data_IF_401624416127
#
_entry.id   IF_401624416127
#
_cell.length_a   1.000
_cell.length_b   1.000
_cell.length_c   1.000
_cell.angle_alpha   90.00
_cell.angle_beta   90.00
_cell.angle_gamma   90.00
#
_symmetry.space_group_name_H-M   'P 1'
#
loop_
_entity.id
_entity.type
_entity.pdbx_description
1 polymer ?
#
# COMPACT_ATOMS: atom_id res chain seq x y z
N UNK A 1 22.15 13.15 28.47
CA UNK A 1 21.27 11.85 28.05
C UNK A 1 20.50 12.47 27.14
N UNK A 2 20.42 12.01 25.32
CA UNK A 2 19.39 12.45 24.73
C UNK A 2 18.31 11.93 25.68
N UNK A 3 16.80 12.75 25.46
CA UNK A 3 15.69 12.01 26.06
C UNK A 3 15.26 11.52 24.33
N UNK A 4 15.47 10.36 24.68
CA UNK A 4 14.77 9.68 23.47
C UNK A 4 13.03 9.80 22.99
N UNK A 5 12.78 10.66 22.37
CA UNK A 5 11.63 10.95 21.91
C UNK A 5 10.75 9.72 21.52
N UNK A 6 9.58 9.69 22.54
CA UNK A 6 8.57 8.27 22.05
C UNK A 6 8.36 7.92 21.18
N UNK A 7 8.59 7.03 20.25
CA UNK A 7 8.30 6.82 19.16
C UNK A 7 6.78 6.09 19.07
N UNK A 8 5.72 6.98 18.75
CA UNK A 8 4.28 6.71 18.39
C UNK A 8 4.14 6.71 17.00
N UNK A 9 3.44 5.30 16.58
CA UNK A 9 2.90 5.05 15.27
C UNK A 9 1.11 5.77 15.28
N UNK A 10 0.87 6.03 13.99
CA UNK A 10 -0.32 5.90 13.86
C UNK A 10 -1.40 4.95 13.08
N UNK A 11 -1.98 4.08 13.11
CA UNK A 11 -2.57 2.96 12.09
C UNK A 11 -4.24 3.60 11.50
N UNK A 12 -4.39 4.03 10.46
CA UNK A 12 -5.46 4.40 9.63
C UNK A 12 -5.80 3.57 9.05
N UNK A 13 -7.10 2.77 9.77
CA UNK A 13 -7.93 1.30 9.13
C UNK A 13 -7.55 0.48 9.66
N UNK A 14 -7.97 -0.01 10.85
CA UNK A 14 -7.58 -1.90 10.97
C UNK A 14 -7.91 -3.16 10.56
N UNK A 15 -8.60 -2.98 9.04
CA UNK A 15 -8.42 -4.48 8.60
C UNK A 15 -7.23 -5.25 8.42
N UNK A 16 -7.36 -6.48 7.68
CA UNK A 16 -6.25 -7.31 7.08
C UNK A 16 -4.75 -6.70 7.21
N UNK A 17 -4.25 -5.84 6.06
CA UNK A 17 -3.05 -4.93 6.67
C UNK A 17 -2.39 -4.61 7.86
N UNK A 18 -3.72 -3.56 8.52
CA UNK A 18 -3.71 -2.93 9.46
C UNK A 18 -3.45 -3.64 10.86
N UNK A 19 -4.21 -4.91 10.67
CA UNK A 19 -3.89 -6.02 11.78
C UNK A 19 -2.46 -6.73 11.83
N UNK A 20 -1.72 -6.82 10.42
CA UNK A 20 -0.47 -7.41 10.39
C UNK A 20 0.29 -6.37 10.96
N UNK A 21 0.57 -5.16 10.60
CA UNK A 21 0.82 -4.23 10.81
C UNK A 21 1.46 -4.33 12.51
N UNK A 22 0.52 -3.68 13.07
CA UNK A 22 -0.14 -3.85 14.47
C UNK A 22 1.10 -5.42 15.43
N UNK A 23 0.54 -6.74 14.86
CA UNK A 23 1.18 -7.56 15.30
C UNK A 23 2.87 -7.63 14.82
N UNK A 24 3.23 -6.96 13.99
CA UNK A 24 4.69 -7.00 13.72
C UNK A 24 5.35 -5.32 14.72
N UNK A 25 4.69 -4.67 15.70
CA UNK A 25 4.95 -3.92 16.22
C UNK A 25 4.90 -4.67 17.91
N UNK A 26 3.38 -5.77 17.68
CA UNK A 26 3.70 -6.59 19.37
C UNK A 26 4.78 -7.78 19.35
N UNK A 27 5.06 -7.96 18.02
CA UNK A 27 6.31 -8.84 18.16
C UNK A 27 7.69 -8.26 17.91
N UNK A 28 7.67 -7.03 17.93
CA UNK A 28 9.39 -6.34 18.18
C UNK A 28 9.80 -6.25 16.69
N UNK A 29 9.50 -6.52 15.93
CA UNK A 29 9.45 -6.64 14.16
C UNK A 29 9.96 -4.87 14.44
N UNK A 30 8.87 -4.57 14.52
CA UNK A 30 8.83 -2.68 14.22
C UNK A 30 9.04 -2.35 15.99
N UNK A 31 10.19 -1.59 16.12
CA UNK A 31 10.39 -0.50 17.26
C UNK A 31 9.64 0.66 17.57
N UNK A 32 8.67 0.76 18.41
CA UNK A 32 7.87 1.72 18.86
C UNK A 32 7.38 1.45 20.11
N UNK A 33 7.20 2.79 20.66
CA UNK A 33 6.95 2.50 22.33
C UNK A 33 5.09 2.78 22.42
N UNK A 34 4.51 3.32 21.40
CA UNK A 34 2.97 3.39 21.33
C UNK A 34 2.79 3.38 20.47
N UNK A 35 1.31 2.65 19.88
CA UNK A 35 0.43 3.04 19.03
C UNK A 35 -1.02 3.38 19.10
N UNK A 36 -1.42 4.25 18.30
CA UNK A 36 -2.52 4.91 17.96
C UNK A 36 -3.27 4.38 16.67
N UNK A 37 -4.96 4.05 17.05
CA UNK A 37 -5.87 3.29 16.07
C UNK A 37 -6.72 4.11 15.81
N UNK A 38 -7.19 4.44 14.32
CA UNK A 38 -8.49 4.83 13.80
C UNK A 38 -8.96 3.90 12.94
N UNK A 39 -10.32 3.61 12.86
CA UNK A 39 -11.02 3.32 11.85
C UNK A 39 -12.39 3.52 11.92
N UNK A 40 -13.13 4.27 10.87
CA UNK A 40 -14.39 4.57 10.89
C UNK A 40 -15.57 3.43 11.26
N UNK A 41 -14.99 2.40 10.90
CA UNK A 41 -15.96 1.01 11.81
C UNK A 41 -15.22 1.54 13.33
N UNK A 42 -15.96 1.86 14.03
CA UNK A 42 -15.20 1.58 15.25
C UNK A 42 -14.85 0.54 15.82
N UNK A 43 -15.80 -0.59 15.99
CA UNK A 43 -15.48 -1.65 16.25
C UNK A 43 -14.25 -2.36 15.71
N UNK A 44 -13.82 -2.30 14.80
CA UNK A 44 -12.00 -3.19 14.16
C UNK A 44 -11.36 -2.32 14.90
N UNK A 45 -11.56 -1.19 15.08
CA UNK A 45 -10.03 -0.43 16.25
C UNK A 45 -10.19 -1.68 17.45
N UNK A 46 -11.41 -1.33 18.17
CA UNK A 46 -11.65 -2.11 19.50
C UNK A 46 -11.33 -3.36 19.48
N UNK A 47 -11.74 -4.24 18.12
CA UNK A 47 -11.41 -5.70 17.77
C UNK A 47 -9.55 -5.97 17.80
N UNK A 48 -8.96 -4.94 16.79
CA UNK A 48 -7.89 -5.00 16.41
C UNK A 48 -6.56 -4.80 18.18
N UNK A 49 -7.22 -3.61 18.82
CA UNK A 49 -6.82 -3.48 20.17
C UNK A 49 -7.02 -5.06 21.06
N UNK A 50 -8.09 -5.00 20.77
CA UNK A 50 -8.21 -6.46 22.10
C UNK A 50 -7.51 -7.59 21.72
N UNK A 51 -7.03 -7.95 20.43
CA UNK A 51 -6.06 -9.26 19.48
C UNK A 51 -4.42 -8.81 20.07
N UNK A 52 -4.46 -7.95 20.04
CA UNK A 52 -2.77 -7.11 21.09
C UNK A 52 -2.43 -6.92 21.71
N UNK A 53 -1.59 -7.51 22.33
CA UNK A 53 -0.78 -7.07 23.79
C UNK A 53 0.45 -6.08 23.25
N UNK A 54 -0.36 -4.96 23.53
CA UNK A 54 0.52 -3.99 22.99
C UNK A 54 0.12 -2.57 23.39
N UNK A 55 0.52 -1.45 24.09
CA UNK A 55 0.45 -0.67 24.97
C UNK A 55 -0.76 0.37 23.03
N UNK A 56 -1.55 0.68 23.14
CA UNK A 56 -2.33 1.04 22.11
C UNK A 56 -3.59 2.04 22.43
N UNK A 57 -3.59 3.34 21.84
CA UNK A 57 -5.09 3.94 22.15
C UNK A 57 -5.66 3.95 20.64
N UNK A 58 -7.13 4.14 21.24
CA UNK A 58 -8.23 4.30 19.91
C UNK A 58 -8.61 5.53 19.94
N UNK A 59 -8.72 6.34 19.01
CA UNK A 59 -9.08 7.80 18.38
C UNK A 59 -10.38 7.89 17.34
N UNK A 60 -11.24 9.00 17.71
CA UNK A 60 -12.42 9.03 17.12
C UNK A 60 -11.96 9.28 15.34
N UNK A 61 -11.31 10.34 15.41
CA UNK A 61 -11.13 11.38 14.52
C UNK A 61 -9.62 11.06 13.91
N UNK A 62 -9.22 11.21 12.73
CA UNK A 62 -7.94 12.17 12.61
C UNK A 62 -7.13 13.19 13.69
N UNK A 63 -7.94 14.33 13.91
CA UNK A 63 -7.68 15.33 14.65
C UNK A 63 -7.20 15.16 16.00
N UNK A 64 -7.81 14.02 16.64
CA UNK A 64 -7.28 13.44 17.85
C UNK A 64 -5.92 12.71 17.69
N UNK A 65 -5.61 11.93 16.54
CA UNK A 65 -4.64 11.23 16.57
C UNK A 65 -3.12 11.88 16.10
N UNK A 66 -3.47 13.23 15.27
CA UNK A 66 -2.48 14.44 15.03
C UNK A 66 -1.97 14.93 16.68
N UNK A 67 -2.92 15.27 17.61
CA UNK A 67 -3.12 15.56 18.98
C UNK A 67 -1.91 14.98 19.40
N UNK A 68 -1.62 13.16 18.98
CA UNK A 68 -0.99 12.54 20.01
C UNK A 68 0.47 12.65 19.72
N UNK A 69 0.72 13.42 18.45
CA UNK A 69 1.93 13.44 17.58
C UNK A 69 2.57 12.72 17.32
N UNK A 70 1.89 11.71 15.97
CA UNK A 70 2.76 10.19 15.88
C UNK A 70 3.94 10.37 15.07
N UNK A 71 5.07 9.91 14.89
CA UNK A 71 6.24 9.93 14.15
C UNK A 71 5.51 9.82 12.56
N UNK A 72 5.39 8.64 12.36
CA UNK A 72 4.99 8.04 11.47
C UNK A 72 3.56 7.65 11.50
N UNK A 73 2.57 8.12 10.46
CA UNK A 73 1.00 7.22 10.02
C UNK A 73 1.21 6.64 9.35
N UNK A 74 0.41 5.35 9.49
CA UNK A 74 0.30 4.17 8.30
C UNK A 74 -1.17 4.88 8.05
N UNK A 75 -1.70 4.71 6.53
CA UNK A 75 -2.81 4.73 6.10
C UNK A 75 -3.29 3.38 5.10
N UNK A 76 -4.26 2.43 5.61
CA UNK A 76 -4.49 1.50 4.97
C UNK A 76 -5.64 1.03 4.79
N UNK A 77 -6.63 1.93 4.89
CA UNK A 77 -8.27 1.90 4.76
C UNK A 77 -8.69 1.89 3.27
N UNK A 78 -8.34 2.99 3.45
CA UNK A 78 -9.07 3.34 1.49
C UNK A 78 -8.49 4.43 1.14
N UNK A 79 -8.82 4.16 -0.82
CA UNK A 79 -8.41 5.83 -1.19
C UNK A 79 -8.83 7.17 -1.10
N UNK A 80 -10.44 6.82 -0.67
CA UNK A 80 -11.17 8.24 -0.51
C UNK A 80 -10.13 8.87 1.68
N UNK A 81 -10.15 7.31 2.34
CA UNK A 81 -9.27 8.13 3.68
C UNK A 81 -7.81 8.95 3.29
N UNK A 82 -6.88 7.90 2.09
CA UNK A 82 -5.90 8.66 1.56
C UNK A 82 -6.06 9.86 1.29
N UNK A 83 -6.90 10.34 -0.08
CA UNK A 83 -7.11 11.88 -0.13
C UNK A 83 -7.30 12.96 0.61
N UNK A 84 -8.39 12.06 1.40
CA UNK A 84 -8.72 13.12 2.54
C UNK A 84 -7.73 13.57 3.87
N UNK A 85 -6.45 12.73 4.03
CA UNK A 85 -6.21 13.00 4.93
C UNK A 85 -4.14 13.05 4.43
N UNK A 86 -4.07 12.74 3.74
CA UNK A 86 -2.39 12.99 2.76
C UNK A 86 -2.19 14.39 3.34
N UNK A 87 -2.71 15.41 2.61
CA UNK A 87 -2.11 16.95 3.42
C UNK A 87 -2.56 17.01 4.97
N UNK A 88 -3.47 17.16 5.71
CA UNK A 88 -3.77 17.13 6.95
C UNK A 88 -2.47 16.76 7.90
N UNK A 89 -1.57 14.98 7.21
CA UNK A 89 -0.98 14.52 8.01
C UNK A 89 0.49 15.69 7.59
N UNK A 90 0.85 15.47 6.44
CA UNK A 90 1.91 15.56 5.68
C UNK A 90 2.26 17.53 5.98
N UNK A 91 1.52 18.19 6.22
CA UNK A 91 1.68 19.17 6.61
C UNK A 91 1.75 19.60 8.08
N UNK A 92 1.73 18.98 9.25
CA UNK A 92 2.18 19.08 10.23
C UNK A 92 3.56 18.09 10.60
N UNK A 93 4.46 17.94 9.26
CA UNK A 93 5.74 17.35 9.63
C UNK A 93 5.80 16.11 9.61
N UNK A 94 4.44 15.49 9.57
CA UNK A 94 4.66 13.47 9.96
C UNK A 94 4.61 12.97 8.80
N UNK A 95 5.51 12.29 8.96
CA UNK A 95 5.43 10.87 8.00
C UNK A 95 4.39 10.07 7.55
N UNK A 96 3.91 9.92 6.48
CA UNK A 96 2.28 9.17 6.04
C UNK A 96 3.03 8.02 5.14
N UNK A 97 2.80 7.03 5.07
CA UNK A 97 2.89 5.59 4.82
C UNK A 97 1.45 5.28 3.88
N UNK A 98 1.10 5.55 2.55
CA UNK A 98 0.10 5.58 2.36
C UNK A 98 -0.13 4.20 1.19
N UNK A 99 -1.26 3.17 1.97
CA UNK A 99 -1.32 1.81 1.27
C UNK A 99 -2.20 2.10 0.15
N UNK A 100 -2.97 2.82 0.36
CA UNK A 100 -4.13 3.14 -0.92
C UNK A 100 -3.49 3.91 -2.06
N UNK A 101 -2.29 3.72 -2.36
CA UNK A 101 -1.66 4.24 -3.53
C UNK A 101 -2.43 4.93 -5.08
N UNK A 102 -3.80 4.18 -5.17
CA UNK A 102 -4.82 4.55 -5.72
C UNK A 102 -5.25 6.21 -5.66
N UNK A 103 -5.32 6.15 -4.70
CA UNK A 103 -5.63 8.02 -4.42
C UNK A 103 -4.77 8.99 -5.08
N UNK A 104 -3.46 8.78 -5.00
CA UNK A 104 -2.25 9.45 -5.64
C UNK A 104 -2.42 9.93 -7.67
N UNK A 105 -3.38 8.86 -7.86
CA UNK A 105 -3.76 8.99 -9.22
C UNK A 105 -4.47 10.28 -9.85
N UNK A 106 -3.97 11.18 -10.49
CA UNK A 106 -4.65 12.44 -10.83
C UNK A 106 -4.06 13.67 -9.80
N UNK A 107 -3.57 13.02 -8.66
CA UNK A 107 -2.83 13.89 -7.16
C UNK A 107 -1.79 15.09 -7.90
N UNK A 108 -2.26 16.34 -7.98
CA UNK A 108 -0.70 16.94 -7.81
C UNK A 108 -0.30 17.68 -6.46
N UNK A 109 -0.19 16.77 -5.83
CA UNK A 109 0.16 17.16 -4.26
C UNK A 109 1.58 16.42 -3.90
N UNK A 110 2.72 16.71 -3.59
CA UNK A 110 3.85 16.20 -3.46
C UNK A 110 4.67 17.06 -1.90
N UNK A 111 4.91 15.86 -1.21
CA UNK A 111 5.32 16.23 0.25
C UNK A 111 6.53 14.98 0.25
N UNK A 112 7.91 15.39 1.17
CA UNK A 112 8.72 14.22 1.28
C UNK A 112 8.44 13.57 2.36
N UNK A 113 7.22 14.05 3.24
CA UNK A 113 6.95 13.42 4.02
C UNK A 113 5.45 12.17 3.63
N UNK A 114 5.57 12.22 2.65
CA UNK A 114 4.59 11.31 2.01
C UNK A 114 5.57 10.28 1.35
N UNK A 115 4.72 8.85 1.62
CA UNK A 115 5.90 7.72 1.11
C UNK A 115 4.53 6.48 1.11
N UNK A 116 5.35 5.89 -0.19
CA UNK A 116 4.24 4.61 -0.94
C UNK A 116 5.40 3.34 -0.89
N UNK A 117 4.85 2.52 -0.12
CA UNK A 117 5.79 1.37 -0.19
C UNK A 117 5.56 0.36 -1.56
N UNK A 118 6.63 -0.66 -1.59
CA UNK A 118 6.35 -1.37 -2.93
C UNK A 118 5.14 -2.26 -2.98
N UNK A 119 4.40 -2.44 -1.97
CA UNK A 119 3.16 -3.43 -2.00
C UNK A 119 3.64 -4.65 -2.72
N UNK A 120 2.84 -5.03 -3.44
CA UNK A 120 3.19 -6.27 -4.21
C UNK A 120 4.06 -6.96 -4.74
N UNK A 121 5.11 -6.01 -5.36
CA UNK A 121 5.98 -6.00 -5.65
C UNK A 121 7.45 -5.50 -5.37
N UNK A 122 8.64 -5.36 -6.33
CA UNK A 122 9.51 -5.03 -5.96
C UNK A 122 10.82 -4.59 -7.34
N UNK A 123 11.70 -3.83 -6.72
CA UNK A 123 12.37 -3.47 -8.11
C UNK A 123 11.97 -1.86 -8.44
N UNK A 124 11.66 -1.38 -7.28
CA UNK A 124 11.26 0.09 -7.79
C UNK A 124 12.18 1.12 -8.02
N UNK A 125 13.31 0.52 -7.20
CA UNK A 125 14.81 1.42 -7.17
C UNK A 125 14.95 1.58 -9.17
N UNK A 126 15.34 0.30 -9.45
CA UNK A 126 15.62 0.40 -10.96
C UNK A 126 14.78 0.94 -12.05
N UNK A 127 13.14 0.35 -11.91
CA UNK A 127 12.13 1.23 -12.61
C UNK A 127 12.08 2.89 -12.27
N UNK A 128 12.28 3.27 -11.75
CA UNK A 128 12.92 4.96 -10.84
C UNK A 128 14.17 5.50 -11.41
N UNK A 129 15.00 4.30 -11.55
CA UNK A 129 16.36 4.82 -12.35
C UNK A 129 15.98 4.90 -13.88
N UNK A 130 15.48 4.16 -14.42
CA UNK A 130 14.76 4.26 -16.04
C UNK A 130 14.11 5.32 -16.14
N UNK A 131 13.36 5.88 -15.41
CA UNK A 131 12.18 6.96 -15.19
C UNK A 131 12.83 8.19 -15.22
N UNK A 132 13.96 8.23 -14.94
CA UNK A 132 14.98 9.78 -15.45
C UNK A 132 14.90 10.05 -16.76
N UNK A 133 15.07 8.45 -17.70
CA UNK A 133 15.23 8.50 -19.24
C UNK A 133 13.79 7.96 -19.59
N UNK A 134 14.25 8.32 -21.33
CA UNK A 134 12.88 7.95 -22.10
C UNK A 134 12.18 6.39 -21.54
N UNK A 135 11.29 5.99 -20.84
CA UNK A 135 10.42 4.94 -21.05
C UNK A 135 9.55 5.28 -21.75
N UNK A 136 9.46 4.26 -22.85
CA UNK A 136 9.12 3.84 -24.18
C UNK A 136 7.51 2.82 -23.95
N UNK A 137 7.57 1.95 -22.70
CA UNK A 137 6.48 1.04 -22.82
C UNK A 137 5.89 0.17 -21.61
N UNK A 138 5.20 0.60 -20.56
CA UNK A 138 4.88 0.04 -19.42
C UNK A 138 3.97 -0.76 -19.37
N UNK A 139 3.61 -2.55 -19.19
CA UNK A 139 2.51 -3.15 -19.26
C UNK A 139 2.74 -4.26 -18.04
N UNK A 140 1.44 -4.03 -16.97
CA UNK A 140 1.33 -4.78 -16.30
C UNK A 140 0.54 -5.75 -16.30
N UNK A 141 0.47 -6.72 -16.26
CA UNK A 141 -0.16 -8.18 -16.06
C UNK A 141 -0.65 -8.37 -14.83
N UNK A 142 -1.77 -8.56 -14.22
CA UNK A 142 -2.28 -8.99 -12.97
C UNK A 142 -2.76 -10.37 -13.00
N UNK A 143 -2.90 -11.42 -12.51
CA UNK A 143 -3.47 -12.44 -12.49
C UNK A 143 -3.68 -13.20 -11.12
N UNK A 144 -4.78 -13.22 -10.84
CA UNK A 144 -5.40 -13.79 -9.49
C UNK A 144 -6.28 -14.67 -9.78
N UNK A 145 -6.77 -15.42 -8.58
CA UNK A 145 -7.81 -16.44 -8.76
C UNK A 145 -9.33 -15.63 -8.52
N UNK A 146 -10.51 -16.28 -8.91
CA UNK A 146 -11.52 -15.89 -9.27
C UNK A 146 -12.34 -15.52 -8.07
N UNK A 147 -12.00 -16.16 -6.63
CA UNK A 147 -12.46 -15.79 -5.27
C UNK A 147 -11.63 -14.09 -5.27
N UNK A 148 -10.83 -13.43 -5.39
CA UNK A 148 -9.95 -12.35 -5.42
C UNK A 148 -10.88 -11.24 -5.89
N UNK A 149 -11.37 -11.51 -7.17
CA UNK A 149 -12.91 -10.69 -7.82
C UNK A 149 -13.77 -11.37 -7.73
N UNK A 150 -14.70 -12.07 -6.73
CA UNK A 150 -16.17 -12.76 -6.25
C UNK A 150 -16.65 -13.35 -7.49
N UNK A 151 -15.80 -13.71 -8.41
CA UNK A 151 -15.91 -14.34 -9.54
C UNK A 151 -16.01 -16.06 -9.76
N UNK A 152 -16.54 -16.97 -10.18
CA UNK A 152 -16.54 -18.29 -10.48
C UNK A 152 -16.18 -18.83 -11.64
N UNK A 153 -15.48 -17.96 -12.65
CA UNK A 153 -15.28 -18.82 -13.71
C UNK A 153 -14.25 -19.91 -13.68
N UNK A 154 -14.50 -20.89 -14.31
CA UNK A 154 -13.59 -21.83 -14.69
C UNK A 154 -12.33 -21.80 -15.70
N UNK A 155 -12.36 -21.21 -16.81
CA UNK A 155 -11.52 -20.83 -17.42
C UNK A 155 -10.72 -19.29 -17.21
N UNK A 156 -9.17 -19.25 -17.65
CA UNK A 156 -9.09 -18.14 -17.21
C UNK A 156 -9.52 -16.99 -18.55
N UNK A 157 -10.07 -15.70 -17.73
CA UNK A 157 -10.68 -14.96 -18.44
C UNK A 157 -10.07 -13.41 -18.02
N UNK A 158 -9.78 -12.83 -19.34
CA UNK A 158 -9.36 -10.99 -18.73
C UNK A 158 -10.56 -10.30 -18.79
N UNK A 159 -10.40 -9.24 -17.40
CA UNK A 159 -11.76 -9.18 -16.78
C UNK A 159 -11.57 -7.41 -17.36
N UNK A 160 -10.20 -7.17 -17.54
CA UNK A 160 -9.82 -6.04 -17.73
C UNK A 160 -8.61 -5.65 -18.97
N UNK A 161 -8.79 -4.91 -19.71
CA UNK A 161 -7.34 -4.64 -20.48
C UNK A 161 -7.74 -3.03 -20.88
N UNK A 162 -6.47 -2.22 -20.10
CA UNK A 162 -6.43 -0.75 -20.46
C UNK A 162 -5.45 0.09 -20.01
N UNK A 163 -5.43 0.87 -19.57
CA UNK A 163 -4.82 2.39 -18.82
C UNK A 163 -5.13 1.85 -17.22
N UNK A 164 -4.07 1.97 -16.72
CA UNK A 164 -3.71 2.01 -14.98
C UNK A 164 -4.84 2.88 -14.28
N UNK A 165 -4.97 4.16 -15.27
CA UNK A 165 -5.90 5.09 -14.40
C UNK A 165 -7.15 4.94 -14.87
N UNK A 166 -7.91 4.20 -15.81
CA UNK A 166 -9.14 3.41 -15.71
C UNK A 166 -9.47 2.31 -15.11
N UNK A 167 -8.02 1.19 -15.06
CA UNK A 167 -8.53 0.13 -14.00
C UNK A 167 -8.66 0.60 -12.41
N UNK A 168 -7.85 1.41 -11.83
CA UNK A 168 -7.84 1.92 -10.50
C UNK A 168 -9.74 2.44 -10.40
N UNK A 169 -10.42 3.18 -11.23
CA UNK A 169 -11.45 3.90 -10.75
C UNK A 169 -12.66 2.61 -10.80
N UNK A 170 -12.44 1.46 -11.67
CA UNK A 170 -13.26 0.17 -12.14
C UNK A 170 -12.75 -0.85 -10.70
N UNK A 171 -11.37 -0.59 -10.39
CA UNK A 171 -11.45 -1.92 -9.61
C UNK A 171 -10.53 -1.42 -8.32
N UNK A 172 -10.91 -0.22 -8.08
CA UNK A 172 -10.09 0.68 -6.65
C UNK A 172 -9.51 -0.31 -5.56
N UNK A 173 -9.88 -1.46 -5.16
CA UNK A 173 -9.56 -2.48 -4.34
C UNK A 173 -8.20 -3.40 -4.39
N UNK A 174 -7.96 -3.32 -6.25
CA UNK A 174 -7.48 -4.13 -6.91
C UNK A 174 -6.13 -3.58 -7.39
N UNK A 175 -6.14 -2.36 -7.25
CA UNK A 175 -5.23 -2.07 -8.81
C UNK A 175 -4.08 -1.15 -7.69
N UNK A 176 -3.95 -1.17 -6.87
CA UNK A 176 -2.67 -0.59 -6.08
C UNK A 176 -1.49 -0.68 -6.62
N UNK A 177 -0.88 -1.41 -7.29
CA UNK A 177 0.58 -2.13 -8.15
C UNK A 177 0.04 -1.25 -8.92
N UNK A 178 -1.12 -1.02 -10.19
CA UNK A 178 -0.84 0.01 -11.30
C UNK A 178 -0.73 1.20 -10.52
N UNK A 179 -1.21 1.51 -9.72
CA UNK A 179 -0.97 3.23 -9.21
C UNK A 179 0.20 3.44 -8.98
N UNK A 180 0.98 2.38 -8.10
CA UNK A 180 2.42 2.72 -7.67
C UNK A 180 3.19 3.22 -8.76
N UNK A 181 2.88 1.90 -9.43
CA UNK A 181 4.03 1.69 -11.05
C UNK A 181 3.67 3.40 -11.98
N UNK A 182 1.95 3.45 -12.16
CA UNK A 182 1.66 4.98 -12.97
C UNK A 182 2.21 5.84 -11.96
N UNK A 183 2.46 6.62 -10.80
CA UNK A 183 3.13 7.58 -10.08
C UNK A 183 4.75 7.14 -10.46
N UNK A 184 5.60 6.29 -10.14
CA UNK A 184 6.86 6.40 -10.67
C UNK A 184 7.12 6.86 -12.25
N UNK A 185 6.66 6.03 -13.11
CA UNK A 185 6.87 6.26 -14.32
C UNK A 185 6.31 7.11 -15.15
N UNK A 186 5.75 8.65 -14.82
CA UNK A 186 5.06 9.28 -15.51
C UNK A 186 6.14 9.99 -16.05
N UNK A 187 6.02 11.18 -16.93
CA UNK A 187 4.49 10.66 -17.72
C UNK A 187 4.48 9.43 -18.58
N UNK A 188 5.14 8.54 -18.90
CA UNK A 188 4.48 6.83 -19.42
C UNK A 188 3.24 6.48 -18.71
N UNK A 189 2.24 6.10 -19.70
CA UNK A 189 1.06 5.49 -18.97
C UNK A 189 1.49 3.88 -18.70
N UNK A 190 0.63 3.54 -18.07
CA UNK A 190 1.16 1.90 -17.92
C UNK A 190 -0.64 1.52 -18.27
N UNK A 191 0.32 0.52 -19.10
CA UNK A 191 -1.13 -0.20 -19.56
C UNK A 191 -0.89 -1.62 -18.70
N UNK A 192 -2.79 -1.89 -18.43
CA UNK A 192 -3.01 -3.03 -17.23
C UNK A 192 -3.53 -3.81 -18.17
N UNK A 193 -2.94 -5.49 -18.14
CA UNK A 193 -3.90 -6.83 -18.41
C UNK A 193 -4.44 -7.21 -16.82
N UNK A 194 -5.55 -7.80 -16.47
CA UNK A 194 -6.36 -8.10 -15.09
C UNK A 194 -6.88 -9.05 -16.02
N UNK A 195 -6.28 -10.59 -15.13
CA UNK A 195 -6.85 -12.08 -15.15
C UNK A 195 -7.27 -12.55 -14.13
N UNK A 196 -8.60 -12.77 -14.74
CA UNK A 196 -9.13 -14.15 -13.44
C UNK A 196 -8.67 -15.59 -14.07
N UNK A 197 -7.86 -16.18 -13.33
CA UNK A 197 -7.70 -17.19 -13.32
C UNK A 197 -8.00 -18.66 -12.34
N UNK A 198 -8.23 -19.39 -12.70
CA UNK A 198 -8.92 -20.64 -11.73
C UNK A 198 -7.75 -21.44 -11.43
N UNK A 199 -6.48 -21.85 -12.10
CA UNK A 199 -5.65 -22.45 -11.92
C UNK A 199 -4.46 -21.60 -10.90
N UNK A 200 -4.73 -20.36 -10.83
CA UNK A 200 -4.27 -19.05 -10.21
C UNK A 200 -3.64 -19.70 -8.60
N UNK A 201 -3.07 -20.08 -7.74
CA UNK A 201 -3.03 -20.46 -6.30
C UNK A 201 -2.45 -18.95 -5.59
N UNK A 202 -1.80 -18.54 -6.56
CA UNK A 202 -1.20 -16.93 -5.83
C UNK A 202 -1.55 -16.00 -6.84
N UNK A 203 -1.66 -14.53 -5.66
CA UNK A 203 -1.37 -13.51 -6.72
C UNK A 203 -0.07 -13.20 -7.54
N UNK A 204 0.01 -13.17 -8.83
CA UNK A 204 1.15 -12.87 -9.87
C UNK A 204 1.40 -11.47 -10.33
N UNK A 205 2.16 -10.63 -10.40
CA UNK A 205 2.58 -9.39 -11.04
C UNK A 205 3.31 -9.69 -11.65
N UNK A 206 2.99 -9.60 -12.90
CA UNK A 206 4.11 -9.29 -14.48
C UNK A 206 4.50 -8.38 -14.66
N UNK A 207 5.70 -7.36 -15.16
CA UNK A 207 5.87 -6.06 -15.26
C UNK A 207 7.29 -6.18 -16.49
N UNK A 208 6.74 -5.77 -17.34
CA UNK A 208 7.43 -5.48 -18.35
C UNK A 208 7.80 -3.70 -19.11
N UNK A 209 8.78 -3.71 -19.01
CA UNK A 209 9.54 -1.83 -19.56
C UNK A 209 10.28 -1.93 -20.47
N UNK A 210 10.18 -1.09 -21.54
CA UNK A 210 11.23 -0.91 -22.50
C UNK A 210 11.48 0.55 -22.38
N UNK A 211 12.52 0.80 -22.09
CA UNK A 211 13.23 2.22 -21.63
C UNK A 211 13.97 2.42 -22.97
N UNK A 212 15.18 3.77 -22.69
CA UNK A 212 15.90 3.81 -23.60
C UNK A 212 17.26 3.00 -24.09
N UNK A 213 17.51 2.41 -22.65
CA UNK A 213 18.89 1.20 -22.55
C UNK A 213 18.39 0.20 -22.46
N UNK A 214 17.33 -0.53 -22.21
CA UNK A 214 16.96 -1.39 -22.63
C UNK A 214 15.46 -2.25 -22.35
N UNK A 215 15.50 -2.88 -21.71
CA UNK A 215 14.08 -3.96 -21.17
C UNK A 215 14.22 -4.45 -20.07
N UNK A 216 13.21 -4.50 -18.97
CA UNK A 216 13.14 -5.12 -17.97
C UNK A 216 11.91 -5.94 -17.92
N UNK A 217 12.66 -7.37 -17.41
CA UNK A 217 10.66 -8.11 -17.10
C UNK A 217 10.90 -8.45 -15.37
N UNK A 218 10.14 -8.39 -14.49
CA UNK A 218 10.08 -8.59 -13.36
C UNK A 218 8.79 -9.29 -13.00
N UNK A 219 8.49 -10.45 -12.27
CA UNK A 219 7.44 -11.46 -11.62
C UNK A 219 7.56 -11.26 -10.25
N UNK A 220 6.95 -11.26 -9.86
CA UNK A 220 6.22 -11.59 -8.62
C UNK A 220 4.93 -12.25 -8.37
N UNK A 221 5.16 -13.60 -7.56
CA UNK A 221 4.39 -14.55 -7.23
C UNK A 221 3.50 -14.62 -5.33
N UNK A 222 3.18 -13.90 -5.10
CA UNK A 222 3.13 -13.91 -3.50
C UNK A 222 1.56 -14.61 -3.30
N UNK A 223 1.69 -15.55 -1.88
CA UNK A 223 0.25 -16.03 -1.07
C UNK A 223 -0.40 -14.73 -0.92
N UNK A 224 -1.92 -14.92 -1.10
CA UNK A 224 -2.90 -13.68 -1.01
C UNK A 224 -3.19 -14.01 0.78
N UNK A 225 -3.77 -12.59 1.09
CA UNK A 225 -3.70 -12.86 2.55
C UNK A 225 -4.73 -13.46 2.91
N UNK A 226 -4.79 -14.32 3.68
CA UNK A 226 -5.60 -15.47 4.32
C UNK A 226 -7.03 -14.49 4.47
N UNK A 227 -7.64 -13.74 5.40
CA UNK A 227 -8.32 -12.94 5.54
C UNK A 227 -8.89 -11.71 4.44
N UNK A 228 -7.63 -11.55 3.14
CA UNK A 228 -8.11 -10.90 2.18
C UNK A 228 -7.84 -11.36 1.08
N UNK A 229 -8.10 -11.90 0.38
CA UNK A 229 -7.84 -12.98 -0.87
C UNK A 229 -7.40 -11.85 -2.24
N UNK A 230 -7.90 -10.16 -2.09
CA UNK A 230 -7.67 -9.59 -3.29
C UNK A 230 -6.03 -8.84 -2.66
N UNK A 231 -5.51 -8.97 -1.37
CA UNK A 231 -4.13 -8.23 -0.75
C UNK A 231 -2.83 -9.49 -1.03
N UNK A 232 -1.61 -9.02 -1.37
CA UNK A 232 -0.73 -10.07 -1.10
C UNK A 232 -0.38 -9.90 0.15
N UNK A 233 0.12 -10.98 0.67
CA UNK A 233 1.30 -10.65 2.17
C UNK A 233 2.52 -9.94 1.74
N UNK A 234 2.80 -9.71 0.89
CA UNK A 234 4.23 -8.91 0.77
C UNK A 234 3.66 -7.55 1.40
N UNK A 235 2.78 -6.68 0.66
CA UNK A 235 1.93 -5.50 0.61
C UNK A 235 2.02 -5.25 1.57
N UNK A 236 1.82 -5.78 2.80
CA UNK A 236 2.13 -5.29 4.44
C UNK A 236 3.12 -4.91 4.97
N UNK A 237 4.36 -6.53 4.42
CA UNK A 237 5.49 -6.60 5.07
C UNK A 237 6.34 -5.08 4.15
N UNK A 238 5.66 -4.81 3.13
CA UNK A 238 6.35 -3.53 2.51
C UNK A 238 6.56 -2.35 3.51
N UNK A 239 5.20 -2.03 3.55
CA UNK A 239 4.75 -0.86 4.65
C UNK A 239 5.54 -1.49 6.00
N UNK A 240 5.67 -2.62 6.39
CA UNK A 240 6.20 -2.61 8.01
C UNK A 240 8.03 -2.54 7.50
N UNK A 241 8.30 -2.94 6.57
CA UNK A 241 9.79 -2.30 6.10
C UNK A 241 10.22 -0.98 5.83
N UNK A 242 9.05 -0.14 5.36
CA UNK A 242 9.12 1.38 5.55
C UNK A 242 9.24 1.63 6.42
N UNK A 243 8.17 1.13 6.96
CA UNK A 243 7.81 2.06 8.93
C UNK A 243 9.22 1.62 9.45
N UNK A 244 9.80 0.75 9.25
CA UNK A 244 11.02 0.63 10.12
C UNK A 244 12.37 1.89 9.61
N UNK A 245 12.05 1.74 8.15
CA UNK A 245 13.72 2.48 7.95
C UNK A 245 13.08 4.36 8.35
N UNK A 246 11.71 4.53 8.64
CA UNK A 246 11.19 5.98 8.98
C UNK A 246 11.39 6.32 10.20
N UNK A 247 11.39 4.84 11.38
CA UNK A 247 11.16 5.00 12.80
C UNK A 247 12.96 4.69 13.08
N UNK A 248 13.88 4.27 12.27
CA UNK A 248 15.57 4.33 12.40
C UNK A 248 16.18 5.87 12.31
N UNK A 249 15.59 6.96 11.61
CA UNK A 249 16.27 8.14 11.03
C UNK A 249 16.08 9.16 12.46
#
# INVERSE_FOLDING_TARGET
MKDSKTKTVGLIGCGAIGTLVAQAIEKKIVKCDKLVLFDNQQNKAIDLKNSINFDSTIVNNIEEMLQLNPSVIIEAASQKAAKDYIEPITTKGIHLIVMSSGALIGMNYQSKKLHVPSGAIGGLDAISSAALTHISKVVLITKKNPKAFEMNNTQPKIIYQGTAETAAKLYPRSMNVASTLSFIVKPTKVQVKLISDPKTTRNTHEIQIKWQFGQMLLRFSNDPHPENPRTSALAAWSAIHLLNTLLDK
#
